data_IF_106006256586
#
_entry.id   IF_106006256586
#
_cell.length_a   1.000
_cell.length_b   1.000
_cell.length_c   1.000
_cell.angle_alpha   90.00
_cell.angle_beta   90.00
_cell.angle_gamma   90.00
#
_symmetry.space_group_name_H-M   'P 1'
#
loop_
_entity.id
_entity.type
_entity.pdbx_description
1 polymer ?
#
# COMPACT_ATOMS: atom_id res chain seq x y z
N UNK A 1 7.08 -18.54 -13.04
CA UNK A 1 6.86 -17.60 -13.87
C UNK A 1 6.28 -17.33 -15.03
N UNK A 2 5.08 -18.01 -14.44
CA UNK A 2 3.50 -18.21 -15.18
C UNK A 2 2.30 -17.08 -14.84
N UNK A 3 2.50 -15.62 -14.67
CA UNK A 3 1.09 -15.16 -13.98
C UNK A 3 1.15 -13.27 -14.41
N UNK A 4 1.43 -13.45 -15.56
CA UNK A 4 1.75 -12.06 -16.26
C UNK A 4 0.61 -12.12 -17.41
N UNK A 5 0.01 -12.11 -17.91
CA UNK A 5 -1.07 -11.58 -19.30
C UNK A 5 -2.71 -11.19 -19.34
N UNK A 6 -3.26 -12.20 -18.03
CA UNK A 6 -4.55 -11.15 -18.32
C UNK A 6 -4.60 -10.48 -16.96
N UNK A 7 -3.80 -10.36 -15.75
CA UNK A 7 -4.13 -9.37 -14.49
C UNK A 7 -3.64 -7.99 -15.65
N UNK A 8 -2.90 -8.06 -16.40
CA UNK A 8 -2.21 -6.54 -16.80
C UNK A 8 -3.33 -6.33 -17.63
N UNK A 9 -4.15 -7.16 -18.60
CA UNK A 9 -4.96 -6.84 -19.29
C UNK A 9 -6.37 -5.66 -18.56
N UNK A 10 -6.62 -6.20 -17.57
CA UNK A 10 -7.42 -5.80 -16.72
C UNK A 10 -7.26 -4.54 -15.80
N UNK A 11 -6.09 -4.64 -15.35
CA UNK A 11 -5.14 -3.60 -14.35
C UNK A 11 -4.88 -2.10 -15.73
N UNK A 12 -4.75 -2.67 -16.85
CA UNK A 12 -5.11 -1.21 -18.00
C UNK A 12 -5.98 -0.72 -18.16
N UNK A 13 -7.27 -1.65 -18.14
CA UNK A 13 -8.59 -0.75 -18.51
C UNK A 13 -8.99 -0.58 -17.44
N UNK A 14 -9.01 -0.67 -15.90
CA UNK A 14 -9.03 0.23 -14.71
C UNK A 14 -8.27 1.44 -14.48
N UNK A 15 -6.70 1.62 -15.13
CA UNK A 15 -6.15 2.70 -15.30
C UNK A 15 -6.87 3.94 -16.04
N UNK A 16 -7.14 3.45 -17.35
CA UNK A 16 -7.77 4.08 -18.36
C UNK A 16 -8.93 5.04 -18.15
N UNK A 17 -9.99 4.16 -17.67
CA UNK A 17 -11.39 4.26 -16.96
C UNK A 17 -11.18 5.08 -15.64
N UNK A 18 -9.72 5.69 -14.94
CA UNK A 18 -9.68 6.21 -13.76
C UNK A 18 -9.23 7.73 -15.02
N UNK A 19 -8.52 7.46 -15.92
CA UNK A 19 -7.81 8.83 -16.47
C UNK A 19 -8.83 8.88 -17.51
N UNK A 20 -10.30 8.98 -17.30
CA UNK A 20 -11.72 9.14 -18.25
C UNK A 20 -12.54 9.76 -16.61
N UNK A 21 -11.90 9.70 -15.66
CA UNK A 21 -12.62 10.26 -14.22
C UNK A 21 -13.86 9.70 -13.92
N UNK A 22 -14.08 8.39 -14.24
CA UNK A 22 -14.99 7.89 -13.81
C UNK A 22 -14.74 6.12 -13.20
N UNK A 23 -14.90 6.29 -11.13
CA UNK A 23 -14.64 5.04 -10.93
C UNK A 23 -16.17 4.51 -10.20
N UNK A 24 -16.42 3.66 -10.23
CA UNK A 24 -17.98 3.72 -10.31
C UNK A 24 -18.22 2.65 -9.06
N UNK A 25 -16.87 2.13 -8.20
CA UNK A 25 -17.53 1.04 -7.19
C UNK A 25 -16.00 1.11 -6.47
N UNK A 26 -15.72 0.76 -5.21
CA UNK A 26 -14.56 0.65 -4.12
C UNK A 26 -13.38 -0.09 -5.23
N UNK A 27 -13.92 -1.38 -5.64
CA UNK A 27 -13.12 -2.39 -5.81
C UNK A 27 -12.37 -1.73 -7.16
N UNK A 28 -12.81 -1.11 -7.79
CA UNK A 28 -12.12 -0.47 -8.95
C UNK A 28 -11.13 0.34 -8.64
N UNK A 29 -11.40 1.06 -7.04
CA UNK A 29 -10.22 1.74 -6.34
C UNK A 29 -9.15 1.22 -6.23
N UNK A 30 -9.34 -0.31 -5.53
CA UNK A 30 -8.52 -1.10 -5.18
C UNK A 30 -7.80 -1.72 -6.39
N UNK A 31 -8.29 -2.05 -7.65
CA UNK A 31 -8.29 -2.25 -8.61
C UNK A 31 -7.08 -1.17 -9.18
N UNK A 32 -7.22 0.21 -9.14
CA UNK A 32 -6.29 0.94 -9.45
C UNK A 32 -5.00 1.20 -8.59
N UNK A 33 -5.04 0.95 -7.15
CA UNK A 33 -3.88 1.12 -5.90
C UNK A 33 -3.46 -0.33 -6.69
N UNK A 34 -4.19 -1.05 -7.02
CA UNK A 34 -3.25 -2.88 -7.32
C UNK A 34 -2.39 -2.63 -8.87
N UNK A 35 -2.97 -1.74 -9.84
CA UNK A 35 -2.09 -1.81 -10.65
C UNK A 35 -0.98 -0.97 -10.66
N UNK A 36 -1.23 0.28 -9.93
CA UNK A 36 0.07 1.08 -9.86
C UNK A 36 0.53 0.78 -8.80
N UNK A 37 0.56 1.35 -7.49
CA UNK A 37 1.28 1.08 -6.07
C UNK A 37 1.40 -0.26 -5.66
N UNK A 38 0.75 -1.74 -5.56
CA UNK A 38 0.89 -2.92 -5.85
C UNK A 38 2.01 -3.14 -6.31
N UNK A 39 2.26 -2.81 -7.84
CA UNK A 39 3.06 -3.28 -8.88
C UNK A 39 4.62 -2.94 -8.46
N UNK A 40 4.14 -1.26 -8.07
CA UNK A 40 5.58 -0.52 -7.43
C UNK A 40 6.23 -1.60 -6.07
N UNK A 41 5.44 -1.79 -5.46
CA UNK A 41 5.73 -2.79 -4.03
C UNK A 41 5.99 -3.82 -4.40
N UNK A 42 5.74 -4.87 -5.66
CA UNK A 42 6.43 -6.05 -5.92
C UNK A 42 7.37 -6.11 -6.50
N UNK A 43 7.81 -4.97 -7.05
CA UNK A 43 8.94 -4.52 -7.95
C UNK A 43 10.02 -4.42 -6.78
N UNK A 44 9.89 -3.57 -6.08
CA UNK A 44 10.91 -2.99 -4.42
C UNK A 44 11.03 -4.11 -3.91
N UNK A 45 9.82 -4.86 -3.80
CA UNK A 45 9.77 -6.16 -2.53
C UNK A 45 11.02 -7.64 -3.31
N UNK A 46 11.16 -7.34 -4.64
CA UNK A 46 12.04 -8.04 -5.71
C UNK A 46 13.51 -7.79 -5.64
N UNK A 47 13.38 -6.42 -5.52
CA UNK A 47 14.83 -5.47 -5.37
C UNK A 47 15.26 -5.94 -4.21
N UNK A 48 14.58 -6.04 -2.83
CA UNK A 48 14.98 -5.89 -1.61
C UNK A 48 15.16 -7.72 -1.19
N UNK A 49 14.50 -8.07 -1.97
CA UNK A 49 14.51 -10.24 -2.25
C UNK A 49 15.59 -10.21 -3.29
N UNK A 50 16.58 -9.47 -3.24
CA UNK A 50 17.62 -9.65 -4.22
C UNK A 50 18.87 -10.28 -3.60
N UNK A 51 19.83 -11.38 -4.24
CA UNK A 51 20.85 -12.03 -3.58
C UNK A 51 21.86 -11.07 -3.22
N UNK A 52 21.90 -10.03 -3.93
CA UNK A 52 22.90 -8.66 -3.33
C UNK A 52 22.64 -8.14 -2.16
N UNK A 53 20.89 -8.03 -1.85
CA UNK A 53 20.74 -7.12 -1.11
C UNK A 53 20.28 -7.73 0.23
N UNK A 54 20.13 -9.41 0.11
CA UNK A 54 19.53 -9.68 1.60
C UNK A 54 19.94 -11.61 1.40
N UNK A 55 20.58 -11.76 1.32
CA UNK A 55 20.72 -13.63 0.63
C UNK A 55 20.23 -14.45 1.91
N UNK A 56 20.15 -13.99 3.29
CA UNK A 56 19.36 -14.81 4.30
C UNK A 56 18.07 -14.65 4.16
N UNK A 57 17.78 -13.22 3.70
CA UNK A 57 16.34 -13.42 3.44
C UNK A 57 15.56 -14.12 2.33
N UNK A 58 16.37 -14.05 1.51
CA UNK A 58 16.01 -14.88 -0.10
C UNK A 58 16.29 -16.39 0.63
N UNK A 59 16.80 -16.99 1.19
CA UNK A 59 17.23 -18.54 1.45
C UNK A 59 16.13 -18.59 2.28
N UNK A 60 15.44 -17.79 3.38
CA UNK A 60 14.47 -17.85 4.35
C UNK A 60 13.15 -17.98 3.69
N UNK A 61 13.03 -17.11 2.88
CA UNK A 61 11.88 -16.74 2.25
C UNK A 61 12.13 -18.35 1.22
N UNK A 62 12.59 -18.66 0.20
CA UNK A 62 12.68 -19.70 -0.79
C UNK A 62 12.45 -20.94 0.27
N UNK A 63 12.87 -20.97 1.60
CA UNK A 63 12.23 -22.26 2.29
C UNK A 63 10.75 -22.52 2.10
N UNK A 64 10.09 -21.49 2.51
CA UNK A 64 8.38 -21.71 2.29
C UNK A 64 7.59 -20.69 1.51
N UNK A 65 6.88 -21.39 0.77
CA UNK A 65 5.86 -21.17 -0.20
C UNK A 65 5.10 -20.26 0.26
N UNK A 66 4.35 -20.16 1.76
CA UNK A 66 3.91 -20.11 2.49
C UNK A 66 3.74 -18.62 2.73
N UNK A 67 5.23 -18.10 3.27
CA UNK A 67 5.78 -17.26 3.54
C UNK A 67 6.28 -16.45 2.45
N UNK A 68 6.20 -16.96 1.43
CA UNK A 68 5.90 -15.86 -0.09
C UNK A 68 4.73 -15.49 -0.52
N UNK A 69 3.82 -16.36 -0.22
CA UNK A 69 2.40 -15.65 -0.47
C UNK A 69 2.00 -14.60 0.55
N UNK A 70 2.18 -14.87 1.81
CA UNK A 70 2.07 -13.71 2.58
C UNK A 70 2.48 -12.49 2.91
N UNK A 71 3.55 -12.38 2.09
CA UNK A 71 4.53 -11.23 2.00
C UNK A 71 4.08 -10.39 0.87
N UNK A 72 3.79 -11.55 0.04
CA UNK A 72 3.00 -10.46 -1.85
C UNK A 72 2.05 -10.13 -1.24
N UNK A 73 0.77 -10.93 -0.65
CA UNK A 73 -0.19 -10.58 -0.12
C UNK A 73 -0.24 -9.26 0.57
N UNK A 74 0.74 -8.94 1.63
CA UNK A 74 0.71 -8.05 2.08
C UNK A 74 1.30 -6.25 1.09
N UNK A 75 2.11 -6.70 0.38
CA UNK A 75 2.42 -5.96 -0.73
C UNK A 75 1.48 -5.11 -0.96
N UNK A 76 0.48 -6.00 -1.47
CA UNK A 76 -0.95 -5.86 -2.55
C UNK A 76 -1.96 -5.44 -1.71
N UNK A 77 -2.12 -5.31 -0.60
CA UNK A 77 -3.08 -4.76 0.87
C UNK A 77 -2.26 -2.97 0.96
N UNK A 78 -1.22 -3.36 1.39
CA UNK A 78 -0.60 -2.16 1.39
C UNK A 78 -0.80 -1.09 -0.10
N UNK A 79 -0.29 -1.25 -1.37
CA UNK A 79 -0.51 -0.56 -2.11
C UNK A 79 -1.70 -0.39 -2.99
N UNK A 80 -3.04 -1.39 -2.35
CA UNK A 80 -4.77 -1.10 -2.95
C UNK A 80 -4.53 0.31 -1.45
N UNK A 81 -4.47 0.25 -0.16
CA UNK A 81 -4.87 0.76 0.25
C UNK A 81 -4.45 2.48 -0.03
N UNK A 82 -2.86 2.34 -0.47
CA UNK A 82 -2.26 3.50 -0.28
C UNK A 82 -2.99 4.24 -2.12
N UNK A 83 -3.12 3.05 -2.87
CA UNK A 83 -3.96 3.89 -4.04
C UNK A 83 -5.31 4.39 -3.68
N UNK A 84 -6.26 4.31 -2.90
CA UNK A 84 -7.66 4.55 -2.47
C UNK A 84 -7.23 6.13 -1.67
N UNK A 85 -6.06 6.11 -0.72
CA UNK A 85 -5.50 6.79 -0.02
C UNK A 85 -5.76 8.13 -0.81
N UNK A 86 -4.24 7.56 -1.85
CA UNK A 86 -3.92 8.76 -3.29
C UNK A 86 -4.80 9.70 -3.62
N UNK A 87 -6.04 9.00 -3.90
CA UNK A 87 -7.44 9.18 -4.64
C UNK A 87 -7.97 10.61 -3.65
N UNK A 88 -8.22 9.92 -2.74
CA UNK A 88 -9.08 11.01 -1.45
C UNK A 88 -7.94 11.99 -1.30
N UNK A 89 -7.21 12.01 -1.19
CA UNK A 89 -6.17 13.12 -0.92
C UNK A 89 -6.36 14.05 -2.17
N UNK A 90 -6.00 13.03 -3.83
CA UNK A 90 -5.94 14.24 -5.03
C UNK A 90 -7.07 14.79 -4.76
N UNK A 91 -8.50 14.70 -4.32
CA UNK A 91 -9.81 14.91 -5.19
C UNK A 91 -9.85 16.31 -5.00
N UNK A 92 -9.68 16.85 -4.12
CA UNK A 92 -9.70 18.33 -4.24
C UNK A 92 -9.03 19.09 -5.58
N UNK A 93 -7.46 18.53 -5.80
CA UNK A 93 -6.56 18.80 -6.98
C UNK A 93 -7.39 18.68 -7.98
N UNK A 94 -8.08 17.44 -8.28
CA UNK A 94 -8.70 17.12 -9.55
C UNK A 94 -10.26 17.68 -9.60
N UNK A 95 -11.01 17.89 -8.54
CA UNK A 95 -11.70 18.53 -8.90
C UNK A 95 -11.63 20.27 -9.53
N UNK A 96 -10.80 20.85 -9.02
CA UNK A 96 -10.05 22.10 -9.30
C UNK A 96 -9.43 22.56 -10.51
N UNK A 97 -8.65 21.89 -11.08
CA UNK A 97 -7.51 21.29 -11.93
C UNK A 97 -8.11 20.74 -13.15
N UNK A 98 -8.90 19.82 -13.25
CA UNK A 98 -8.88 18.68 -13.84
C UNK A 98 -10.85 18.83 -13.93
N UNK A 99 -11.36 19.41 -13.51
CA UNK A 99 -13.02 19.44 -13.44
C UNK A 99 -13.21 17.95 -12.93
N UNK A 100 -12.75 16.88 -12.48
CA UNK A 100 -13.09 15.15 -12.43
C UNK A 100 -13.11 15.12 -10.32
N UNK A 101 -14.23 14.53 -10.72
CA UNK A 101 -14.45 13.76 -8.98
C UNK A 101 -14.16 12.22 -9.40
N UNK A 102 -13.31 11.76 -8.62
CA UNK A 102 -12.31 10.42 -8.84
C UNK A 102 -12.97 9.67 -7.43
N UNK A 103 -14.21 9.78 -6.66
CA UNK A 103 -14.58 9.39 -5.73
C UNK A 103 -15.29 8.64 -5.97
N UNK A 104 -15.88 6.91 -5.38
CA UNK A 104 -16.91 6.02 -5.52
C UNK A 104 -18.20 6.45 -5.77
N UNK A 105 -18.49 6.33 -7.11
CA UNK A 105 -20.29 6.86 -7.46
C UNK A 105 -21.09 6.06 -6.32
N UNK A 106 -20.94 4.71 -6.27
CA UNK A 106 -21.49 4.25 -5.36
C UNK A 106 -21.86 4.75 -4.16
N UNK A 107 -21.08 4.92 -3.13
CA UNK A 107 -20.63 5.64 -1.41
C UNK A 107 -21.32 6.79 -1.99
N UNK A 108 -20.60 7.99 -2.84
CA UNK A 108 -21.85 8.88 -3.24
C UNK A 108 -23.48 9.07 -3.22
N UNK A 109 -23.89 8.00 -4.14
CA UNK A 109 -24.93 7.90 -4.40
C UNK A 109 -25.88 7.38 -3.04
N UNK A 110 -24.70 6.71 -1.89
CA UNK A 110 -25.11 5.99 -0.60
C UNK A 110 -25.59 7.69 0.44
N UNK A 111 -24.94 8.43 -0.23
CA UNK A 111 -24.86 9.98 0.51
C UNK A 111 -25.72 11.29 -0.20
N UNK A 112 -26.59 10.72 -1.33
CA UNK A 112 -27.32 11.41 -1.83
C UNK A 112 -26.46 12.52 -2.35
N UNK A 113 -25.37 12.63 -2.66
CA UNK A 113 -23.95 13.12 -3.28
C UNK A 113 -23.81 12.93 -4.41
N UNK A 114 -24.17 14.68 -5.41
CA UNK A 114 -23.89 14.47 -6.55
C UNK A 114 -22.99 14.81 -7.14
N UNK A 115 -21.38 14.30 -8.11
CA UNK A 115 -20.39 14.56 -8.61
C UNK A 115 -20.32 16.41 -9.08
N UNK A 116 -21.57 16.96 -9.76
CA UNK A 116 -21.62 18.07 -10.00
C UNK A 116 -21.95 19.13 -9.05
N UNK A 117 -22.51 18.53 -7.96
CA UNK A 117 -22.28 19.49 -6.44
C UNK A 117 -21.09 19.78 -6.00
N UNK A 118 -20.43 18.54 -6.05
CA UNK A 118 -18.40 18.35 -5.59
C UNK A 118 -17.97 19.67 -6.50
N UNK A 119 -18.20 19.21 -7.44
CA UNK A 119 -17.01 20.17 -8.64
C UNK A 119 -17.45 21.67 -8.49
N UNK A 120 -18.88 22.31 -8.43
CA UNK A 120 -19.15 23.22 -7.78
C UNK A 120 -18.80 23.71 -6.89
N UNK A 121 -19.07 22.66 -5.37
CA UNK A 121 -18.68 23.53 -4.27
C UNK A 121 -17.30 23.76 -4.74
N UNK A 122 -15.96 22.50 -4.76
CA UNK A 122 -14.83 22.89 -5.14
C UNK A 122 -14.54 24.47 -6.24
N UNK A 123 -15.07 24.53 -7.46
CA UNK A 123 -15.47 25.83 -8.16
C UNK A 123 -15.68 27.15 -7.62
N UNK A 124 -16.28 27.02 -6.05
CA UNK A 124 -16.81 28.28 -5.43
C UNK A 124 -18.17 28.47 -5.62
N UNK A 125 -19.26 27.60 -6.37
CA UNK A 125 -20.51 28.18 -7.18
C UNK A 125 -21.21 27.08 -6.64
N UNK A 126 -21.11 27.53 -5.07
CA UNK A 126 -21.95 26.32 -4.32
C UNK A 126 -22.89 27.21 -3.41
N UNK A 127 -23.64 26.82 -3.19
CA UNK A 127 -24.89 28.08 -1.69
C UNK A 127 -25.27 26.89 -0.45
N UNK A 128 -25.12 25.70 -0.71
CA UNK A 128 -25.48 24.49 0.02
C UNK A 128 -24.06 24.33 0.43
N UNK A 129 -23.13 24.76 0.88
CA UNK A 129 -21.73 24.41 1.15
C UNK A 129 -21.53 23.53 2.06
N UNK A 130 -22.18 23.83 3.38
CA UNK A 130 -21.74 22.85 4.73
C UNK A 130 -23.12 21.82 4.62
N UNK A 131 -23.89 21.71 3.54
CA UNK A 131 -24.59 20.29 4.02
C UNK A 131 -23.31 19.24 2.97
N UNK A 132 -23.13 19.63 1.68
CA UNK A 132 -22.71 18.87 0.66
C UNK A 132 -20.98 18.72 1.77
N UNK A 133 -20.63 19.64 2.16
CA UNK A 133 -18.87 19.27 2.80
C UNK A 133 -19.34 18.15 4.06
N UNK A 134 -20.84 18.36 4.59
CA UNK A 134 -21.28 16.89 5.64
C UNK A 134 -21.23 15.75 5.14
N UNK A 135 -21.96 15.97 3.91
CA UNK A 135 -22.20 14.60 3.20
C UNK A 135 -21.05 14.27 2.64
N UNK A 136 -19.80 14.96 1.98
CA UNK A 136 -18.50 14.53 1.41
C UNK A 136 -17.84 14.39 2.78
N UNK A 137 -17.63 14.47 3.46
CA UNK A 137 -17.02 13.80 5.14
C UNK A 137 -17.42 12.27 5.19
N UNK A 138 -18.74 12.09 5.12
CA UNK A 138 -19.18 10.81 5.05
C UNK A 138 -18.97 10.07 4.13
N UNK A 139 -18.62 10.58 2.89
CA UNK A 139 -17.94 9.90 1.79
C UNK A 139 -16.79 9.60 1.76
N UNK A 140 -15.78 10.43 2.13
CA UNK A 140 -14.84 10.12 2.53
C UNK A 140 -14.27 9.07 3.36
N UNK A 141 -15.39 9.23 4.71
CA UNK A 141 -14.91 7.94 5.60
C UNK A 141 -15.20 6.70 5.11
N UNK A 142 -16.13 6.35 4.50
CA UNK A 142 -16.34 4.99 4.00
C UNK A 142 -15.54 4.60 3.23
N UNK A 143 -14.99 5.27 2.20
CA UNK A 143 -13.75 5.00 1.57
C UNK A 143 -12.81 4.66 2.26
N UNK A 144 -12.17 5.63 2.91
CA UNK A 144 -10.87 5.43 4.11
C UNK A 144 -11.38 4.20 4.72
N UNK A 145 -12.34 3.66 5.05
CA UNK A 145 -12.69 2.21 5.99
C UNK A 145 -11.92 1.14 5.14
N UNK A 146 -12.32 1.16 3.42
CA UNK A 146 -11.85 0.22 2.94
C UNK A 146 -10.63 0.13 2.96
N UNK A 147 -9.75 1.46 2.69
CA UNK A 147 -8.28 1.44 3.16
C UNK A 147 -7.63 0.98 4.09
N UNK A 148 -8.67 1.12 5.79
CA UNK A 148 -8.17 1.07 6.73
C UNK A 148 -8.03 -0.71 6.94
N UNK A 149 -8.98 -1.30 5.85
CA UNK A 149 -9.59 -2.80 6.20
C UNK A 149 -8.25 -3.67 5.00
N UNK A 150 -8.07 -2.55 4.60
CA UNK A 150 -6.54 -3.52 4.03
C UNK A 150 -5.11 -3.25 4.61
N UNK A 151 -5.21 -1.97 5.26
CA UNK A 151 -4.34 -1.69 6.22
C UNK A 151 -4.11 -3.14 7.56
N UNK A 152 -5.35 -3.06 7.83
CA UNK A 152 -5.91 -4.10 8.95
C UNK A 152 -5.38 -5.77 8.49
N UNK A 153 -5.97 -6.49 7.26
CA UNK A 153 -5.09 -7.49 6.93
C UNK A 153 -3.86 -7.17 6.52
N UNK A 154 -3.58 -6.82 6.08
CA UNK A 154 -1.95 -6.61 6.48
C UNK A 154 -1.29 -6.65 7.16
N UNK A 155 -1.64 -5.93 8.41
CA UNK A 155 -1.45 -6.23 9.93
C UNK A 155 -1.31 -7.83 10.56
N UNK A 156 -2.75 -8.38 10.12
CA UNK A 156 -2.91 -9.77 10.29
C UNK A 156 -2.01 -10.24 9.84
N UNK A 157 -1.57 -10.68 8.32
CA UNK A 157 -1.12 -11.60 7.68
C UNK A 157 0.79 -11.50 8.08
N UNK A 158 1.24 -10.14 8.38
CA UNK A 158 2.51 -9.28 9.26
C UNK A 158 2.40 -10.46 10.59
N UNK A 159 1.60 -10.77 11.50
CA UNK A 159 1.55 -11.83 12.45
C UNK A 159 1.77 -13.29 12.16
N UNK A 160 1.25 -13.53 11.09
CA UNK A 160 1.34 -15.03 10.47
C UNK A 160 2.50 -15.10 9.86
N UNK A 161 3.15 -13.98 9.34
CA UNK A 161 4.70 -14.03 8.95
C UNK A 161 5.96 -14.71 10.03
N UNK A 162 5.36 -13.66 11.08
CA UNK A 162 6.13 -13.71 12.45
C UNK A 162 6.07 -15.09 12.30
N UNK A 163 5.23 -15.78 12.92
CA UNK A 163 4.55 -17.33 13.20
C UNK A 163 5.61 -17.88 12.48
N UNK A 164 5.30 -18.34 10.68
CA UNK A 164 5.78 -18.97 9.69
C UNK A 164 7.33 -18.58 9.74
N UNK A 165 8.14 -17.30 9.99
CA UNK A 165 9.62 -17.31 10.32
C UNK A 165 10.21 -17.84 11.16
N UNK A 166 9.65 -17.88 12.70
CA UNK A 166 9.70 -18.78 13.97
C UNK A 166 9.81 -20.25 13.68
N UNK A 167 8.76 -20.55 13.02
CA UNK A 167 8.85 -22.05 12.39
C UNK A 167 9.92 -22.22 11.70
N UNK A 168 10.00 -21.54 10.65
CA UNK A 168 11.22 -22.29 9.40
C UNK A 168 12.64 -21.93 10.24
N UNK A 169 12.89 -20.84 11.37
CA UNK A 169 14.01 -20.78 12.44
C UNK A 169 13.79 -22.28 13.25
N UNK A 170 12.89 -22.96 13.74
CA UNK A 170 12.74 -23.77 14.75
C UNK A 170 13.44 -25.39 13.65
N UNK A 171 13.34 -25.30 12.29
CA UNK A 171 13.41 -26.47 11.91
C UNK A 171 14.42 -26.65 10.61
N UNK A 172 14.68 -25.32 10.59
CA UNK A 172 16.01 -25.15 9.12
C UNK A 172 17.81 -25.35 9.88
N UNK A 173 18.05 -26.11 9.11
CA UNK A 173 19.69 -26.63 8.93
C UNK A 173 20.24 -24.96 8.31
N UNK A 174 20.06 -24.28 8.07
CA UNK A 174 20.77 -23.50 7.24
C UNK A 174 21.41 -22.61 8.18
N UNK A 175 23.02 -22.50 8.33
CA UNK A 175 23.90 -21.76 9.36
C UNK A 175 23.73 -20.18 9.18
N UNK A 176 23.22 -19.33 7.77
CA UNK A 176 23.50 -18.11 7.06
C UNK A 176 22.05 -17.75 7.95
N UNK A 177 20.99 -18.13 8.14
CA UNK A 177 19.67 -18.19 8.27
C UNK A 177 19.86 -17.84 10.00
N UNK A 178 20.16 -19.08 10.59
CA UNK A 178 20.62 -19.13 11.91
C UNK A 178 21.54 -17.87 12.43
N UNK A 179 22.34 -17.98 11.78
CA UNK A 179 23.50 -16.37 12.40
C UNK A 179 22.66 -15.25 12.05
N UNK A 180 21.92 -15.17 11.35
CA UNK A 180 21.58 -13.75 10.82
C UNK A 180 20.32 -13.57 11.67
N UNK A 181 19.42 -14.21 11.68
CA UNK A 181 17.91 -14.28 12.50
C UNK A 181 18.29 -13.51 14.28
N UNK A 182 19.16 -13.63 14.56
CA UNK A 182 19.93 -13.34 16.20
C UNK A 182 20.00 -12.21 16.02
N UNK A 183 20.08 -11.33 15.08
CA UNK A 183 20.19 -9.95 14.74
C UNK A 183 18.85 -8.90 14.23
N UNK A 184 18.15 -9.95 14.03
CA UNK A 184 16.48 -9.69 13.54
C UNK A 184 15.65 -9.08 14.67
N UNK A 185 15.02 -7.80 13.88
CA UNK A 185 14.17 -6.75 14.99
C UNK A 185 12.64 -7.97 14.85
N UNK A 186 12.07 -7.92 16.11
CA UNK A 186 10.86 -8.46 16.33
C UNK A 186 10.65 -9.92 15.69
N UNK A 187 12.16 -10.72 15.30
CA UNK A 187 12.15 -11.87 14.45
C UNK A 187 12.13 -11.79 13.25
N UNK A 188 12.13 -10.58 12.66
CA UNK A 188 11.64 -10.74 11.07
C UNK A 188 12.67 -9.61 10.74
N UNK A 189 13.51 -9.78 9.11
CA UNK A 189 14.59 -9.29 8.63
C UNK A 189 13.65 -7.99 8.73
N UNK A 190 15.43 -7.05 8.54
CA UNK A 190 14.63 -5.84 8.46
C UNK A 190 14.65 -5.34 7.58
N UNK A 191 14.62 -5.86 5.85
CA UNK A 191 13.98 -5.86 4.74
C UNK A 191 12.24 -6.12 4.83
N UNK A 192 11.80 -7.03 5.76
CA UNK A 192 10.31 -7.14 5.91
C UNK A 192 9.69 -6.30 6.74
N UNK A 193 10.60 -5.52 7.45
CA UNK A 193 9.79 -4.48 8.81
C UNK A 193 9.57 -3.47 8.03
N UNK A 194 8.37 -3.36 8.36
CA UNK A 194 7.57 -1.80 7.55
C UNK A 194 6.88 -1.05 8.67
N UNK A 195 7.07 -1.81 10.16
CA UNK A 195 6.05 -1.53 11.24
C UNK A 195 6.56 0.23 11.77
N UNK A 196 7.64 0.77 11.58
CA UNK A 196 8.35 1.90 12.23
C UNK A 196 7.73 3.02 12.49
N UNK A 197 6.47 3.13 12.28
CA UNK A 197 5.56 4.31 12.69
C UNK A 197 4.07 4.02 12.76
N UNK A 198 3.64 2.36 12.65
CA UNK A 198 2.60 2.50 12.83
C UNK A 198 1.22 2.74 11.89
N UNK A 199 1.16 3.72 10.76
CA UNK A 199 0.83 3.89 9.57
C UNK A 199 0.13 5.05 9.92
N UNK A 200 0.52 5.86 10.91
CA UNK A 200 0.53 7.02 12.22
C UNK A 200 0.40 8.71 11.15
N UNK A 201 0.18 9.06 9.69
CA UNK A 201 0.29 10.10 9.05
C UNK A 201 0.32 11.42 9.57
N UNK A 202 -0.14 11.52 10.91
CA UNK A 202 -0.29 12.46 11.64
C UNK A 202 1.14 13.09 12.55
N UNK A 203 1.81 11.88 12.68
CA UNK A 203 2.84 11.96 13.34
C UNK A 203 3.97 12.61 12.79
N UNK A 204 4.43 13.63 13.63
CA UNK A 204 6.03 14.38 13.00
C UNK A 204 6.62 13.87 12.63
N UNK A 205 6.78 12.26 12.79
CA UNK A 205 7.98 11.53 12.65
C UNK A 205 8.23 10.41 11.07
N UNK A 206 7.35 11.03 10.38
CA UNK A 206 6.76 10.71 9.23
C UNK A 206 7.04 11.62 8.18
N UNK A 207 7.56 12.99 8.76
CA UNK A 207 8.12 13.77 8.27
C UNK A 207 9.60 13.37 8.24
N UNK A 208 10.04 12.25 7.73
CA UNK A 208 11.07 11.25 7.93
C UNK A 208 11.61 12.31 7.08
N UNK A 209 12.77 13.13 7.41
CA UNK A 209 13.87 13.66 6.17
C UNK A 209 14.52 12.73 5.47
N UNK A 210 13.97 12.32 4.33
CA UNK A 210 14.07 11.67 3.25
C UNK A 210 15.38 11.30 2.86
N UNK A 211 16.28 12.04 3.05
CA UNK A 211 17.68 12.06 2.83
C UNK A 211 18.44 11.13 4.24
N UNK A 212 17.58 11.15 5.18
CA UNK A 212 18.37 9.87 6.47
C UNK A 212 17.78 8.47 6.47
N UNK A 213 16.48 8.58 5.34
CA UNK A 213 16.52 6.98 5.60
C UNK A 213 17.73 6.27 4.39
N UNK A 214 18.33 7.10 3.19
CA UNK A 214 18.56 7.28 2.11
C UNK A 214 20.35 6.94 3.00
N UNK A 215 20.64 7.76 4.01
CA UNK A 215 22.14 7.94 4.33
C UNK A 215 21.94 6.51 5.42
N UNK A 216 21.00 6.29 5.74
CA UNK A 216 21.10 5.12 6.66
C UNK A 216 21.31 3.52 5.87
N UNK A 217 20.90 3.39 4.99
CA UNK A 217 20.88 2.49 4.07
C UNK A 217 21.95 2.47 3.23
N UNK A 218 22.73 3.58 2.96
CA UNK A 218 23.93 3.89 2.47
C UNK A 218 24.83 3.64 3.53
N UNK A 219 25.10 3.98 5.00
CA UNK A 219 25.85 3.47 5.79
C UNK A 219 25.61 2.06 6.58
N UNK A 220 24.57 2.00 6.46
CA UNK A 220 24.16 0.06 6.70
C UNK A 220 25.38 -0.90 5.28
N UNK A 221 25.12 0.08 4.64
CA UNK A 221 25.71 -0.76 3.20
C UNK A 221 26.99 -1.09 3.33
N UNK A 222 27.60 0.04 3.43
CA UNK A 222 28.98 0.65 3.56
C UNK A 222 29.70 -0.03 4.97
N UNK A 223 28.92 -0.54 6.16
CA UNK A 223 29.89 -0.96 7.67
C UNK A 223 29.23 -2.75 7.61
N UNK A 224 28.47 -3.19 5.96
CA UNK A 224 28.46 -4.57 6.40
C UNK A 224 29.88 -5.63 6.43
N UNK A 225 30.04 -6.02 7.27
CA UNK A 225 31.46 -7.22 7.09
C UNK A 225 30.60 -8.20 6.29
N UNK A 226 31.21 -9.12 4.82
CA UNK A 226 30.49 -10.04 4.47
C UNK A 226 31.46 -11.47 5.40
#
# INVERSE_FOLDING_TARGET
MVFETNSILVQRVSIKSYQQGSTSYPNELCSYGEGLYSQLNYIVQNLLLSNQLSPSTIKLVEESSELQNLITEISAHIGQSTGIASIVIGTKYYAQNKNQINLPIDIMTKHDLSQESLLRLFQGHEDQKAEIEAKLKDVIYETCVVANDHLLTAREKLKAVKEEISKIISTTEDELILRKSKTWKKQVPDCLFLEKNDFDILSKNIENNYWKLVWNSYRNYQKRQI
#
